data_IF_669772587744
#
_entry.id   IF_669772587744
#
_cell.length_a   1.000
_cell.length_b   1.000
_cell.length_c   1.000
_cell.angle_alpha   90.00
_cell.angle_beta   90.00
_cell.angle_gamma   90.00
#
_symmetry.space_group_name_H-M   'P 1'
#
loop_
_entity.id
_entity.type
_entity.pdbx_description
1 polymer ?
#
# COMPACT_ATOMS: atom_id res chain seq x y z
N UNK A 1 -7.85 2.72 -39.59
CA UNK A 1 -8.66 2.37 -38.40
C UNK A 1 -8.52 3.34 -37.70
N UNK A 2 -9.58 3.38 -36.66
CA UNK A 2 -10.22 4.84 -35.91
C UNK A 2 -9.61 5.27 -34.85
N UNK A 3 -9.22 6.34 -34.41
CA UNK A 3 -8.28 6.40 -33.13
C UNK A 3 -8.76 6.43 -32.02
N UNK A 4 -10.25 6.56 -31.89
CA UNK A 4 -10.73 5.83 -31.12
C UNK A 4 -10.69 4.64 -30.59
N UNK A 5 -10.70 3.79 -31.48
CA UNK A 5 -10.32 2.55 -31.16
C UNK A 5 -8.87 2.25 -30.70
N UNK A 6 -8.07 3.08 -30.48
CA UNK A 6 -6.71 2.84 -29.94
C UNK A 6 -6.76 3.30 -28.31
N UNK A 7 -7.15 4.65 -28.47
CA UNK A 7 -7.06 5.26 -27.02
C UNK A 7 -8.28 4.13 -26.47
N UNK A 8 -9.48 3.79 -26.84
CA UNK A 8 -10.05 2.81 -26.04
C UNK A 8 -9.94 1.56 -25.39
N UNK A 9 -8.23 0.89 -26.32
CA UNK A 9 -7.85 -0.17 -25.71
C UNK A 9 -6.33 0.42 -25.01
N UNK A 10 -5.95 1.40 -25.65
CA UNK A 10 -5.02 1.81 -24.61
C UNK A 10 -5.56 2.21 -22.47
N UNK A 11 -6.69 2.68 -22.63
CA UNK A 11 -7.17 2.97 -21.76
C UNK A 11 -7.71 1.79 -20.61
N UNK A 12 -7.93 0.70 -21.38
CA UNK A 12 -8.25 -0.64 -21.18
C UNK A 12 -7.28 -1.72 -20.19
N UNK A 13 -5.88 -1.19 -21.30
CA UNK A 13 -4.70 -1.84 -21.15
C UNK A 13 -4.41 -0.98 -19.43
N UNK A 14 -4.24 0.30 -19.66
CA UNK A 14 -4.04 0.98 -18.17
C UNK A 14 -5.36 0.87 -16.88
N UNK A 15 -6.50 0.63 -17.25
CA UNK A 15 -7.08 0.04 -16.30
C UNK A 15 -7.02 -1.67 -15.86
N UNK A 16 -6.37 -2.59 -16.80
CA UNK A 16 -6.15 -3.92 -16.38
C UNK A 16 -4.85 -3.94 -15.63
N UNK A 17 -3.99 -3.06 -15.51
CA UNK A 17 -2.86 -2.98 -15.68
C UNK A 17 -2.77 -2.34 -13.66
N UNK A 18 -3.96 -1.54 -13.07
CA UNK A 18 -4.16 -0.82 -12.36
C UNK A 18 -4.62 -1.98 -11.54
N UNK A 19 -5.77 -2.79 -12.17
CA UNK A 19 -6.48 -3.88 -11.77
C UNK A 19 -5.38 -5.03 -11.16
N UNK A 20 -4.59 -5.23 -11.95
CA UNK A 20 -3.81 -6.04 -11.49
C UNK A 20 -2.85 -6.00 -10.65
N UNK A 21 -2.42 -4.47 -10.13
CA UNK A 21 -1.64 -3.67 -9.25
C UNK A 21 -2.13 -3.30 -7.90
N UNK A 22 -3.68 -4.09 -8.04
CA UNK A 22 -4.48 -3.67 -6.79
C UNK A 22 -4.75 -5.52 -6.08
N UNK A 23 -4.46 -4.86 -4.58
CA UNK A 23 -4.79 -6.31 -3.71
C UNK A 23 -6.01 -6.63 -4.02
N UNK A 24 -6.32 -8.17 -4.32
CA UNK A 24 -7.56 -8.34 -4.63
C UNK A 24 -8.50 -8.71 -3.08
N UNK A 25 -10.18 -8.52 -3.32
CA UNK A 25 -10.49 -8.53 -1.97
C UNK A 25 -10.56 -9.92 -1.27
N UNK A 26 -9.49 -10.93 -1.74
CA UNK A 26 -9.44 -12.14 -1.18
C UNK A 26 -8.04 -12.28 -0.46
N UNK A 27 -7.06 -11.67 -1.08
CA UNK A 27 -6.12 -11.32 -0.28
C UNK A 27 -5.87 -10.03 0.56
N UNK A 28 -6.65 -9.19 0.53
CA UNK A 28 -7.32 -8.61 1.91
C UNK A 28 -8.01 -8.85 2.96
N UNK A 29 -8.07 -9.86 2.61
CA UNK A 29 -9.00 -10.31 3.37
C UNK A 29 -8.70 -11.75 4.39
N UNK A 30 -7.33 -12.33 3.31
CA UNK A 30 -6.10 -12.91 4.24
C UNK A 30 -5.11 -12.08 5.10
N UNK A 31 -4.91 -10.91 4.41
CA UNK A 31 -4.14 -9.93 5.00
C UNK A 31 -4.98 -9.67 6.67
N UNK A 32 -5.55 -9.43 6.22
CA UNK A 32 -6.58 -8.83 7.69
C UNK A 32 -6.24 -9.95 9.18
N UNK A 33 -7.03 -11.07 8.13
CA UNK A 33 -7.52 -12.42 9.15
C UNK A 33 -5.78 -12.55 9.87
N UNK A 34 -4.90 -12.49 9.07
CA UNK A 34 -3.12 -12.67 9.62
C UNK A 34 -3.05 -11.69 10.55
N UNK A 35 -2.75 -10.18 9.93
CA UNK A 35 -2.89 -8.73 10.93
C UNK A 35 -3.47 -8.80 12.31
N UNK A 36 -4.60 -9.11 12.08
CA UNK A 36 -5.96 -8.56 13.19
C UNK A 36 -5.42 -10.04 14.67
N UNK A 37 -5.13 -11.09 13.86
CA UNK A 37 -4.86 -11.96 15.12
C UNK A 37 -3.08 -12.02 15.72
N UNK A 38 -2.64 -11.13 15.46
CA UNK A 38 -1.03 -10.79 15.81
C UNK A 38 -1.43 -9.94 16.60
N UNK A 39 -1.93 -8.60 16.14
CA UNK A 39 -2.66 -7.59 16.49
C UNK A 39 -2.82 -7.63 17.84
N UNK A 40 -4.00 -8.31 18.02
CA UNK A 40 -4.74 -9.04 19.86
C UNK A 40 -3.81 -9.63 20.09
N UNK A 41 -2.93 -10.21 19.97
CA UNK A 41 -1.98 -11.07 21.04
C UNK A 41 -1.04 -10.59 21.42
N UNK A 42 -0.50 -9.54 20.60
CA UNK A 42 0.98 -9.22 21.15
C UNK A 42 0.91 -7.39 20.76
N UNK A 43 -0.16 -7.00 20.56
CA UNK A 43 -0.52 -5.25 20.56
C UNK A 43 0.39 -4.37 19.77
N UNK A 44 0.12 -3.32 19.71
CA UNK A 44 0.54 -2.20 18.49
C UNK A 44 2.14 -2.09 18.28
N UNK A 45 2.96 -2.34 19.79
CA UNK A 45 4.30 -2.25 19.69
C UNK A 45 5.18 -3.29 18.81
N UNK A 46 4.41 -4.46 18.94
CA UNK A 46 5.06 -5.69 18.34
C UNK A 46 4.89 -5.41 16.93
N UNK A 47 3.62 -5.25 16.81
CA UNK A 47 3.54 -4.75 15.08
C UNK A 47 4.46 -3.73 14.51
N UNK A 48 4.20 -2.60 15.09
CA UNK A 48 5.50 -1.90 14.52
C UNK A 48 6.84 -2.20 14.49
N UNK A 49 7.35 -3.20 15.17
CA UNK A 49 8.43 -4.02 15.12
C UNK A 49 8.75 -5.16 13.93
N UNK A 50 7.35 -5.25 13.44
CA UNK A 50 7.16 -6.27 12.60
C UNK A 50 7.58 -5.77 11.33
N UNK A 51 6.58 -4.53 11.18
CA UNK A 51 6.23 -3.52 9.86
C UNK A 51 7.55 -2.85 9.39
N UNK A 52 8.71 -2.67 10.70
CA UNK A 52 9.92 -1.81 10.18
C UNK A 52 10.78 -2.83 9.45
N UNK A 53 10.41 -4.21 10.60
CA UNK A 53 11.61 -5.43 10.22
C UNK A 53 11.15 -5.62 8.56
N UNK A 54 9.70 -5.91 8.24
CA UNK A 54 9.53 -6.48 6.98
C UNK A 54 9.95 -5.42 5.81
N UNK A 55 9.68 -4.25 6.44
CA UNK A 55 10.12 -3.55 5.33
C UNK A 55 11.73 -3.02 5.15
N UNK A 56 12.33 -3.25 6.03
CA UNK A 56 13.91 -3.14 5.59
C UNK A 56 14.58 -4.58 4.95
N UNK A 57 13.63 -5.68 5.30
CA UNK A 57 14.53 -6.48 4.23
C UNK A 57 13.85 -6.55 2.89
N UNK A 58 12.43 -5.69 2.48
CA UNK A 58 12.36 -5.80 1.28
C UNK A 58 13.14 -4.62 0.44
N UNK A 59 13.61 -3.91 1.54
CA UNK A 59 14.49 -2.72 0.87
C UNK A 59 15.65 -3.03 0.31
N UNK A 60 16.20 -3.99 0.98
CA UNK A 60 17.66 -5.13 0.93
C UNK A 60 17.58 -5.24 -0.66
N UNK A 61 16.81 -5.74 -1.06
CA UNK A 61 16.13 -6.82 -2.46
C UNK A 61 15.60 -6.07 -3.58
N UNK A 62 15.55 -4.68 -3.05
CA UNK A 62 14.73 -4.18 -4.07
C UNK A 62 15.73 -2.90 -5.23
N UNK A 63 15.53 -3.01 -6.17
CA UNK A 63 15.95 -2.15 -6.79
C UNK A 63 15.56 -0.47 -6.67
N UNK A 64 16.65 0.27 -6.84
CA UNK A 64 16.80 1.66 -6.19
C UNK A 64 15.30 2.63 -6.65
N UNK A 65 14.81 2.44 -7.97
CA UNK A 65 13.88 2.70 -8.63
C UNK A 65 12.62 2.44 -7.65
N UNK A 66 12.42 1.09 -6.97
CA UNK A 66 10.96 0.83 -6.39
C UNK A 66 11.55 0.91 -5.10
N UNK A 67 12.66 0.89 -4.78
CA UNK A 67 12.87 1.29 -3.10
C UNK A 67 12.38 2.97 -2.89
N UNK A 68 13.25 3.55 -3.63
CA UNK A 68 12.89 4.99 -3.86
C UNK A 68 11.36 5.38 -3.88
N UNK A 69 10.32 4.88 -4.44
CA UNK A 69 8.55 4.37 -4.45
C UNK A 69 8.30 4.50 -3.16
N UNK A 70 9.15 3.22 -2.72
CA UNK A 70 8.52 2.66 -1.99
C UNK A 70 8.35 3.47 -0.44
N UNK A 71 9.78 4.18 -0.12
CA UNK A 71 10.16 5.48 0.80
C UNK A 71 9.48 6.83 0.78
N UNK A 72 8.55 6.69 -0.48
CA UNK A 72 8.32 8.33 -0.53
C UNK A 72 6.76 8.05 -0.16
N UNK A 73 6.07 6.87 -0.70
CA UNK A 73 4.82 6.05 0.11
C UNK A 73 4.48 6.19 0.96
N UNK A 74 5.69 5.63 1.94
CA UNK A 74 5.47 5.54 3.27
C UNK A 74 5.72 7.02 4.11
N UNK A 75 6.67 7.90 3.48
CA UNK A 75 6.80 8.70 3.83
C UNK A 75 5.45 9.59 3.84
N UNK A 76 4.75 10.03 2.82
CA UNK A 76 3.45 10.21 2.50
C UNK A 76 1.97 9.96 3.60
N UNK A 77 1.93 8.35 3.80
CA UNK A 77 0.95 7.65 4.53
C UNK A 77 1.62 8.14 5.98
N UNK A 78 3.05 8.68 6.39
CA UNK A 78 3.18 8.71 7.71
C UNK A 78 2.77 10.46 7.67
N UNK A 79 2.86 10.91 7.17
CA UNK A 79 2.35 12.48 7.02
C UNK A 79 1.16 13.01 7.18
N UNK A 80 0.32 11.83 5.95
CA UNK A 80 -0.71 11.62 6.64
C UNK A 80 -1.80 11.35 7.67
N UNK A 81 -1.28 10.54 8.50
CA UNK A 81 -1.47 9.74 9.52
C UNK A 81 -1.80 11.21 10.37
N UNK A 82 -0.44 11.75 10.57
CA UNK A 82 -0.12 12.87 11.32
C UNK A 82 -0.75 14.11 10.95
N UNK A 83 -1.10 14.05 9.93
CA UNK A 83 -2.52 15.39 9.66
C UNK A 83 -3.94 14.95 10.30
N UNK A 84 -3.74 13.98 10.33
CA UNK A 84 -5.44 13.16 10.34
C UNK A 84 -5.51 13.15 12.13
N UNK A 85 -4.46 12.85 12.86
CA UNK A 85 -4.39 12.58 14.32
C UNK A 85 -4.56 13.94 14.68
N UNK A 86 -3.98 14.96 14.41
CA UNK A 86 -4.03 16.50 14.86
C UNK A 86 -5.07 17.25 13.87
N UNK A 87 -5.62 16.99 13.00
CA UNK A 87 -7.05 17.24 12.35
C UNK A 87 -7.82 17.50 13.30
N UNK A 88 -8.43 18.88 13.75
CA UNK A 88 -8.91 19.65 14.57
C UNK A 88 -10.61 18.85 14.63
N UNK A 89 -11.07 17.80 15.43
CA UNK A 89 -12.48 17.12 15.32
C UNK A 89 -13.35 18.38 15.18
N UNK A 90 -13.80 18.42 14.08
CA UNK A 90 -14.72 19.75 13.59
C UNK A 90 -15.84 19.30 14.54
N UNK A 91 -16.52 19.46 15.56
CA UNK A 91 -17.46 19.40 15.97
C UNK A 91 -18.55 20.41 14.87
#
# INVERSE_FOLDING_TARGET
MNQDLQDSLANNAKEWLALSLSISSAEKQAFNKVHDGFYTSYGPAFMAHVYRSTIEQALQSMPDAERTKLLAAFQESMSRAIDEHYAPSGH
#
